data_IF_074190763309
#
_entry.id   IF_074190763309
#
_cell.length_a   1.000
_cell.length_b   1.000
_cell.length_c   1.000
_cell.angle_alpha   90.00
_cell.angle_beta   90.00
_cell.angle_gamma   90.00
#
_symmetry.space_group_name_H-M   'P 1'
#
loop_
_entity.id
_entity.type
_entity.pdbx_description
1 polymer ?
#
# COMPACT_ATOMS: atom_id res chain seq x y z
N UNK A 1 18.63 -2.78 7.51
CA UNK A 1 17.56 -3.05 8.91
C UNK A 1 16.38 -3.47 7.90
N UNK A 2 15.87 -4.72 8.69
CA UNK A 2 14.68 -4.93 7.84
C UNK A 2 13.34 -5.23 8.94
N UNK A 3 11.75 -4.81 8.05
CA UNK A 3 11.01 -4.24 8.99
C UNK A 3 9.89 -5.59 9.02
N UNK A 4 9.43 -6.51 9.91
CA UNK A 4 8.10 -7.21 9.87
C UNK A 4 6.97 -6.35 9.84
N UNK A 5 6.45 -6.14 9.32
CA UNK A 5 5.30 -5.12 8.69
C UNK A 5 4.26 -5.73 9.66
N UNK A 6 2.97 -4.94 10.51
CA UNK A 6 2.56 -5.25 10.66
C UNK A 6 0.89 -4.31 11.08
N UNK A 7 0.89 -2.70 10.48
CA UNK A 7 0.33 -2.31 9.50
C UNK A 7 0.61 -1.39 8.63
N UNK A 8 0.09 -0.78 7.88
CA UNK A 8 0.92 0.58 6.94
C UNK A 8 -0.83 1.41 6.76
N UNK A 9 -0.43 2.44 6.56
CA UNK A 9 -1.09 3.86 6.97
C UNK A 9 -0.88 4.41 5.47
N UNK A 10 -1.59 4.91 4.50
CA UNK A 10 -1.91 5.84 3.07
C UNK A 10 -2.61 6.93 3.47
N UNK A 11 -2.20 7.79 3.32
CA UNK A 11 -3.39 9.35 2.52
C UNK A 11 -3.16 9.32 1.27
N UNK A 12 -4.27 9.79 1.06
CA UNK A 12 -4.95 10.06 -0.61
C UNK A 12 -4.03 11.89 -0.62
N UNK A 13 -3.66 12.49 -1.73
CA UNK A 13 -3.71 13.93 -2.15
C UNK A 13 -5.23 14.70 -2.32
N UNK A 14 -4.91 15.51 -2.31
CA UNK A 14 -5.97 16.96 -2.61
C UNK A 14 -6.98 16.09 -3.53
N UNK A 15 -6.61 15.19 -4.79
CA UNK A 15 -7.28 15.29 -5.69
C UNK A 15 -8.54 13.88 -5.72
N UNK A 16 -8.79 14.20 -6.66
CA UNK A 16 -10.41 12.81 -6.57
C UNK A 16 -9.89 11.72 -7.44
N UNK A 17 -8.87 11.69 -7.23
CA UNK A 17 -8.28 9.80 -8.26
C UNK A 17 -7.72 8.98 -7.47
N UNK A 18 -9.25 8.52 -6.75
CA UNK A 18 -9.17 7.22 -5.60
C UNK A 18 -8.59 6.10 -6.26
N UNK A 19 -7.30 5.47 -5.79
CA UNK A 19 -7.64 4.19 -5.70
C UNK A 19 -8.47 2.95 -5.67
N UNK A 20 -8.82 2.22 -6.40
CA UNK A 20 -9.24 1.27 -5.96
C UNK A 20 -9.16 -0.04 -5.70
N UNK A 21 -8.31 -0.49 -6.83
CA UNK A 21 -7.65 -2.05 -6.85
C UNK A 21 -6.00 -1.40 -7.08
N UNK A 22 -5.58 -2.19 -5.99
CA UNK A 22 -3.49 -1.81 -5.62
C UNK A 22 -2.89 -3.00 -4.23
N UNK A 23 -1.60 -3.30 -5.08
CA UNK A 23 -1.38 -4.38 -4.24
C UNK A 23 -0.02 -3.46 -3.30
N UNK A 24 0.02 -3.99 -1.68
CA UNK A 24 1.05 -3.70 -1.53
C UNK A 24 2.58 -4.66 -1.42
N UNK A 25 3.49 -4.25 -2.10
CA UNK A 25 4.17 -5.94 -2.28
C UNK A 25 5.54 -5.42 -1.38
N UNK A 26 6.19 -6.46 -0.66
CA UNK A 26 7.28 -6.74 0.37
C UNK A 26 8.54 -7.38 -0.45
N UNK A 27 9.59 -7.23 -0.85
CA UNK A 27 10.81 -7.98 -1.23
C UNK A 27 11.97 -7.77 -0.22
N UNK A 28 13.02 -9.18 0.12
CA UNK A 28 13.59 -8.95 0.77
C UNK A 28 15.07 -8.73 0.10
N UNK A 29 15.18 -9.31 -1.32
CA UNK A 29 15.93 -9.09 -2.36
C UNK A 29 15.83 -7.81 -3.88
N UNK A 30 14.80 -7.76 -4.02
CA UNK A 30 14.07 -6.91 -4.80
C UNK A 30 13.56 -7.67 -6.13
N UNK A 31 14.20 -8.91 -6.38
CA UNK A 31 13.98 -9.86 -7.78
C UNK A 31 12.87 -10.38 -7.49
N UNK A 32 12.47 -10.69 -6.14
CA UNK A 32 10.93 -11.74 -5.82
C UNK A 32 10.39 -10.66 -5.08
N UNK A 33 9.14 -10.58 -5.10
CA UNK A 33 8.05 -9.25 -4.91
C UNK A 33 6.76 -10.79 -4.59
N UNK A 34 6.47 -10.63 -2.90
CA UNK A 34 5.02 -10.92 -2.41
C UNK A 34 3.87 -10.24 -2.12
N UNK A 35 2.67 -10.30 -2.24
CA UNK A 35 2.08 -9.87 -2.25
C UNK A 35 1.96 -9.55 -0.48
N UNK A 36 1.61 -8.46 0.00
CA UNK A 36 1.91 -8.26 1.63
C UNK A 36 0.25 -8.00 2.07
N UNK A 37 -0.76 -7.21 1.35
CA UNK A 37 -1.99 -6.78 1.06
C UNK A 37 -2.57 -6.82 -0.38
N UNK A 38 -3.28 -7.14 -0.83
CA UNK A 38 -3.95 -7.36 -2.56
C UNK A 38 -5.74 -6.48 -1.60
N UNK A 39 -5.70 -5.42 -2.35
CA UNK A 39 -7.12 -3.92 -2.80
C UNK A 39 -7.38 -4.80 -4.02
N UNK A 40 -8.80 -4.82 -3.64
CA UNK A 40 -9.81 -4.85 -4.57
C UNK A 40 -11.09 -4.24 -4.91
N UNK A 41 -11.30 -3.63 -5.66
CA UNK A 41 -12.19 -2.67 -5.69
C UNK A 41 -12.92 -2.23 -3.96
N UNK A 42 -11.88 -1.12 -3.09
CA UNK A 42 -11.45 -0.92 -1.95
C UNK A 42 -12.03 0.71 -1.80
N UNK A 43 -13.18 0.62 -1.20
CA UNK A 43 -13.61 1.99 -1.36
C UNK A 43 -13.27 2.76 -0.08
N UNK A 44 -12.50 2.57 0.88
CA UNK A 44 -12.21 2.85 1.87
C UNK A 44 -11.73 4.41 2.08
N UNK A 45 -10.87 4.84 1.13
CA UNK A 45 -10.99 6.19 0.68
C UNK A 45 -11.41 6.67 -0.33
N UNK A 46 -12.36 7.58 0.29
CA UNK A 46 -13.68 8.56 -0.65
C UNK A 46 -13.58 9.43 -0.67
N UNK A 47 -12.25 10.37 -0.20
CA UNK A 47 -12.41 11.76 0.05
C UNK A 47 -11.01 12.31 -0.01
N UNK A 48 -11.14 13.64 -0.41
CA UNK A 48 -9.76 14.25 -0.68
C UNK A 48 -8.38 14.14 0.80
N UNK A 49 -7.49 14.01 0.80
CA UNK A 49 -6.39 14.13 2.13
C UNK A 49 -6.85 13.47 3.14
N UNK A 50 -7.73 12.31 2.92
CA UNK A 50 -8.08 11.32 3.94
C UNK A 50 -6.97 10.07 3.81
N UNK A 51 -6.58 9.81 4.99
CA UNK A 51 -6.13 8.81 5.39
C UNK A 51 -7.16 7.52 5.80
N UNK A 52 -6.51 6.68 5.30
CA UNK A 52 -6.72 4.74 5.55
C UNK A 52 -5.47 4.17 6.12
N UNK A 53 -5.78 3.10 7.08
CA UNK A 53 -5.10 2.27 7.47
C UNK A 53 -5.75 0.57 7.18
N UNK A 54 -4.71 -0.19 7.12
CA UNK A 54 -4.85 -1.55 6.83
C UNK A 54 -3.71 -2.56 7.95
N UNK A 55 -4.24 -3.33 8.58
CA UNK A 55 -3.06 -4.62 8.82
C UNK A 55 -2.56 -5.75 7.94
N UNK A 56 -1.39 -5.92 8.16
CA UNK A 56 -0.87 -7.08 7.50
C UNK A 56 -1.12 -8.71 8.09
N UNK A 57 -1.71 -9.19 7.59
CA UNK A 57 -2.80 -10.54 8.02
C UNK A 57 -1.55 -11.62 7.68
N UNK A 58 -1.64 -12.85 8.28
CA UNK A 58 -1.76 -13.80 8.11
C UNK A 58 0.26 -14.17 8.10
N UNK A 59 0.65 -15.10 7.04
CA UNK A 59 2.19 -15.54 7.53
C UNK A 59 3.15 -14.59 6.58
N UNK A 60 2.64 -13.27 6.35
CA UNK A 60 2.96 -12.20 5.62
C UNK A 60 3.60 -11.49 6.88
N UNK A 61 3.12 -11.39 8.20
CA UNK A 61 3.52 -10.42 9.10
C UNK A 61 4.88 -10.70 9.70
N UNK A 62 5.22 -11.53 9.48
CA UNK A 62 6.36 -12.30 10.32
C UNK A 62 7.46 -12.35 9.50
N UNK A 63 7.66 -11.44 7.80
CA UNK A 63 8.53 -11.79 6.68
C UNK A 63 9.28 -10.51 7.35
N UNK A 64 10.52 -10.41 6.94
CA UNK A 64 11.69 -9.70 7.35
C UNK A 64 11.84 -9.07 5.80
N UNK A 65 11.74 -7.81 5.81
CA UNK A 65 11.34 -7.33 4.42
C UNK A 65 11.93 -5.84 3.98
N UNK A 66 12.93 -5.23 3.33
CA UNK A 66 13.93 -4.40 2.80
C UNK A 66 12.76 -3.38 2.02
N UNK A 67 12.73 -3.77 1.03
CA UNK A 67 12.13 -3.33 0.10
C UNK A 67 10.10 -2.43 -0.15
N UNK A 68 9.58 -2.13 -0.13
CA UNK A 68 8.43 -2.21 -0.11
C UNK A 68 7.85 -1.21 -1.29
N UNK A 69 7.14 -1.62 -1.95
CA UNK A 69 5.96 -1.31 -3.51
C UNK A 69 4.51 -0.87 -3.33
N UNK A 70 3.98 -0.22 -4.05
CA UNK A 70 2.52 0.34 -4.13
C UNK A 70 2.28 0.07 -5.91
N UNK A 71 1.38 -1.13 -6.03
CA UNK A 71 1.27 -1.04 -7.33
C UNK A 71 -0.20 -0.82 -7.21
N UNK A 72 -0.38 -0.24 -8.41
CA UNK A 72 -1.54 0.27 -8.43
C UNK A 72 -2.29 -1.18 -9.67
N UNK A 73 -3.28 -1.66 -9.47
CA UNK A 73 -3.77 -2.76 -10.29
C UNK A 73 -4.50 -2.65 -10.99
N UNK A 74 -5.39 -1.60 -10.86
CA UNK A 74 -6.88 -1.31 -12.03
C UNK A 74 -6.55 0.49 -11.87
N UNK A 75 -7.74 1.11 -12.86
CA UNK A 75 -7.97 1.75 -12.83
C UNK A 75 -8.54 2.75 -11.38
N UNK A 76 -8.19 4.33 -11.07
CA UNK A 76 -8.57 4.83 -10.23
C UNK A 76 -10.02 5.50 -10.35
N UNK A 77 -10.21 6.51 -9.72
CA UNK A 77 -11.80 7.12 -10.15
C UNK A 77 -11.68 8.17 -11.12
N UNK A 78 -10.47 8.47 -11.33
CA UNK A 78 -10.29 9.80 -12.67
C UNK A 78 -10.16 9.31 -14.13
N UNK A 79 -11.10 9.57 -14.35
CA UNK A 79 -10.82 9.42 -15.78
C UNK A 79 -9.94 10.07 -16.80
N UNK A 80 -9.29 11.27 -16.54
CA UNK A 80 -8.30 12.16 -16.71
C UNK A 80 -6.92 11.54 -16.53
N UNK A 81 -6.98 10.87 -15.50
CA UNK A 81 -5.15 10.24 -14.78
C UNK A 81 -5.66 9.25 -14.43
N UNK A 82 -6.25 7.91 -15.16
CA UNK A 82 -6.92 6.73 -14.39
C UNK A 82 -5.70 6.36 -14.05
N UNK A 83 -4.28 6.08 -14.10
CA UNK A 83 -3.37 4.89 -13.45
C UNK A 83 -2.06 5.85 -12.59
N UNK A 84 -2.62 6.56 -12.32
CA UNK A 84 -1.80 7.87 -11.36
C UNK A 84 -1.46 7.53 -9.57
N UNK A 85 -0.98 7.02 -8.97
CA UNK A 85 -1.16 6.65 -7.97
C UNK A 85 -0.97 7.96 -7.11
N UNK A 86 -2.12 8.88 -6.27
CA UNK A 86 -2.23 10.15 -6.20
C UNK A 86 -2.30 10.34 -4.30
N UNK A 87 -1.07 9.87 -3.88
CA UNK A 87 -0.87 9.89 -2.17
C UNK A 87 0.24 10.77 -2.04
N UNK A 88 0.54 11.68 -0.90
CA UNK A 88 0.72 12.00 -0.07
C UNK A 88 1.36 12.01 1.27
N UNK A 89 1.60 10.62 1.58
CA UNK A 89 1.93 9.90 2.70
C UNK A 89 1.70 8.71 2.52
N UNK A 90 2.84 7.78 2.95
CA UNK A 90 2.78 6.33 3.37
C UNK A 90 3.49 6.22 4.36
N UNK A 91 3.21 5.25 5.28
CA UNK A 91 3.45 4.85 6.80
C UNK A 91 3.78 3.15 6.99
N UNK A 92 4.60 2.77 7.51
CA UNK A 92 4.80 1.38 7.92
C UNK A 92 5.27 1.21 8.82
N UNK A 93 4.20 0.09 9.85
CA UNK A 93 4.17 -0.20 10.89
C UNK A 93 5.08 -1.35 11.19
N UNK A 94 5.47 -1.72 12.24
CA UNK A 94 6.05 -3.09 12.74
C UNK A 94 7.53 -3.10 13.26
N UNK A 95 7.76 -4.38 13.71
CA UNK A 95 9.06 -4.86 14.71
C UNK A 95 10.61 -4.55 14.03
N UNK A 96 11.40 -4.14 13.54
CA UNK A 96 12.58 -4.25 13.63
C UNK A 96 13.03 -5.74 13.81
N UNK A 97 13.72 -6.66 12.79
CA UNK A 97 14.36 -7.66 12.98
C UNK A 97 15.71 -7.30 12.33
N UNK A 98 16.86 -6.94 13.92
CA UNK A 98 17.80 -7.37 13.45
C UNK A 98 18.68 -8.22 12.70
#
# INVERSE_FOLDING_TARGET
MKLMCSYYILRQDGSNAFMRSWILQGSLEGNNWRDLRVHEKDQTICKPGQFASWPIIGPNLVLPIILFKVLLMGSTTSDSIPWNICICFLELYGYFHL
#
